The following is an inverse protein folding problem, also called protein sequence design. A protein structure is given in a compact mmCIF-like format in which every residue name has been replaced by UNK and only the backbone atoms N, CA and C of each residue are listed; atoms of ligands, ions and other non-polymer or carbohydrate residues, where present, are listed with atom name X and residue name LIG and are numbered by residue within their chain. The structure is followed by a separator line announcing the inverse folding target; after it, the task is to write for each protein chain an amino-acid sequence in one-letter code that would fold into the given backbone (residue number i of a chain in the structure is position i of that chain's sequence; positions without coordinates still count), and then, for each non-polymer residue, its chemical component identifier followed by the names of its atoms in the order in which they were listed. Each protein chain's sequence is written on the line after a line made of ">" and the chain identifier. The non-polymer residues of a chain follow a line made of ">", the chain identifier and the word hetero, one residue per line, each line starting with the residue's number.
data_IF_876815387375
#
_entry.id   IF_876815387375
#
_cell.length_a   1.000
_cell.length_b   1.000
_cell.length_c   1.000
_cell.angle_alpha   90.00
_cell.angle_beta   90.00
_cell.angle_gamma   90.00
#
_symmetry.space_group_name_H-M   'P 1'
#
loop_
_entity.id
_entity.type
_entity.pdbx_description
1 polymer ?
#
# COMPACT_ATOMS: atom_id res chain seq x y z
N UNK A 1 1.32 -66.91 -18.48
CA UNK A 1 0.50 -66.62 -17.54
C UNK A 1 0.18 -66.07 -15.93
N UNK A 2 -0.25 -65.19 -16.15
CA UNK A 2 -0.33 -63.71 -15.37
C UNK A 2 -0.18 -63.29 -14.18
N UNK A 3 -0.23 -62.11 -13.85
CA UNK A 3 -0.68 -60.91 -13.73
C UNK A 3 0.08 -59.55 -13.24
N UNK A 4 0.42 -58.36 -14.20
CA UNK A 4 -0.46 -57.14 -13.77
C UNK A 4 -0.76 -56.84 -12.40
N UNK A 5 0.40 -56.06 -11.91
CA UNK A 5 0.28 -54.86 -10.62
C UNK A 5 -0.24 -54.09 -11.41
N UNK A 6 -1.39 -53.07 -11.56
CA UNK A 6 -1.95 -51.97 -10.69
C UNK A 6 -1.03 -50.76 -11.15
N UNK A 7 -1.20 -50.00 -12.25
CA UNK A 7 -1.90 -48.78 -12.06
C UNK A 7 -0.93 -47.52 -11.70
N UNK A 8 0.13 -47.07 -12.49
CA UNK A 8 -0.21 -45.54 -12.95
C UNK A 8 -1.07 -44.36 -12.54
N UNK A 9 -0.54 -43.46 -11.57
CA UNK A 9 -0.73 -42.29 -12.12
C UNK A 9 -1.78 -41.68 -10.71
N UNK A 10 -0.51 -40.87 -10.34
CA UNK A 10 -0.33 -39.69 -8.95
C UNK A 10 -1.39 -39.47 -9.57
N UNK A 11 -3.04 -38.82 -9.27
CA UNK A 11 -2.95 -37.60 -9.89
C UNK A 11 -3.72 -36.99 -8.09
N UNK A 12 -2.26 -36.12 -7.38
CA UNK A 12 -2.51 -35.83 -6.58
C UNK A 12 -2.73 -34.25 -6.98
N UNK A 13 -4.23 -33.66 -7.09
CA UNK A 13 -5.43 -32.25 -7.66
C UNK A 13 -4.37 -31.48 -6.26
N UNK A 14 -3.52 -31.04 -6.42
CA UNK A 14 -3.05 -30.37 -5.29
C UNK A 14 -3.88 -28.65 -5.65
N UNK A 15 -5.32 -28.54 -4.69
CA UNK A 15 -5.31 -27.80 -4.60
C UNK A 15 -5.11 -26.46 -4.61
N UNK A 16 -4.42 -25.61 -5.11
CA UNK A 16 -3.54 -24.25 -5.31
C UNK A 16 -4.64 -23.35 -4.31
N UNK A 17 -4.40 -23.78 -2.82
CA UNK A 17 -5.08 -22.18 -2.03
C UNK A 17 -4.20 -21.01 -2.74
N UNK A 18 -4.98 -20.17 -3.41
CA UNK A 18 -4.84 -18.96 -3.69
C UNK A 18 -4.90 -17.82 -2.41
N UNK A 19 -3.43 -18.12 -1.72
CA UNK A 19 -3.34 -17.04 -0.90
C UNK A 19 -3.28 -16.06 -1.18
N UNK A 20 -4.61 -14.93 -1.26
CA UNK A 20 -4.70 -13.77 -1.34
C UNK A 20 -3.65 -12.88 -0.48
N UNK A 21 -2.55 -12.34 -0.92
CA UNK A 21 -1.60 -11.36 -0.04
C UNK A 21 -2.66 -10.25 0.14
N UNK A 22 -2.77 -10.02 1.04
CA UNK A 22 -3.31 -9.37 1.94
C UNK A 22 -2.67 -8.21 1.25
N UNK A 23 -3.04 -7.13 0.89
CA UNK A 23 -2.44 -6.20 0.19
C UNK A 23 -2.03 -5.05 1.60
N UNK A 24 -0.97 -5.08 2.26
CA UNK A 24 -0.87 -3.78 3.39
C UNK A 24 -0.38 -2.38 3.08
N UNK A 25 -1.38 -1.93 2.91
CA UNK A 25 -0.53 -0.42 2.60
C UNK A 25 -0.06 0.04 3.87
N UNK A 26 1.02 -0.40 4.07
CA UNK A 26 1.79 0.55 5.14
C UNK A 26 1.43 0.54 6.40
N UNK A 27 0.46 1.13 6.92
CA UNK A 27 -0.41 1.66 8.11
C UNK A 27 -1.90 1.59 7.94
N UNK A 28 -2.24 1.21 6.48
CA UNK A 28 -3.28 0.94 6.33
C UNK A 28 -3.91 -0.46 5.85
N UNK A 29 -4.96 -1.14 6.72
CA UNK A 29 -5.40 -2.15 6.37
C UNK A 29 -6.10 -2.71 5.04
N UNK A 30 -5.74 -2.97 4.33
CA UNK A 30 -7.15 -3.32 3.10
C UNK A 30 -7.98 -4.73 3.12
N UNK A 31 -7.51 -5.45 4.08
CA UNK A 31 -8.73 -6.44 4.43
C UNK A 31 -10.02 -6.00 4.83
N UNK A 32 -9.56 -4.84 5.62
CA UNK A 32 -10.82 -4.23 7.11
C UNK A 32 -10.57 -2.75 6.77
N UNK A 33 -10.64 -2.12 5.66
CA UNK A 33 -10.70 -0.93 6.07
C UNK A 33 -11.48 0.18 6.91
N UNK A 34 -10.76 1.04 7.86
CA UNK A 34 -11.19 1.54 8.66
C UNK A 34 -12.19 2.93 8.28
N UNK A 35 -11.43 3.70 7.20
CA UNK A 35 -11.83 4.88 6.48
C UNK A 35 -12.30 4.73 5.18
N UNK A 36 -13.22 5.23 4.52
CA UNK A 36 -14.04 5.41 2.94
C UNK A 36 -12.31 5.83 2.50
N UNK A 37 -11.65 6.77 3.05
CA UNK A 37 -10.01 6.98 2.32
C UNK A 37 -9.72 5.51 2.27
N UNK A 38 -9.34 5.01 3.32
CA UNK A 38 -8.46 3.82 3.36
C UNK A 38 -9.61 2.78 2.48
N UNK A 39 -10.53 2.30 2.36
CA UNK A 39 -11.01 1.89 1.36
C UNK A 39 -10.63 2.89 -0.36
N UNK A 40 -10.92 3.34 -0.69
CA UNK A 40 -10.62 3.95 -1.81
C UNK A 40 -9.29 4.08 -2.08
N UNK A 41 -8.18 4.05 -0.89
CA UNK A 41 -7.00 3.81 -1.39
C UNK A 41 -6.59 2.28 -2.10
N UNK A 42 -7.30 1.31 -1.02
CA UNK A 42 -7.07 -0.45 -1.50
C UNK A 42 -7.86 -0.36 -2.85
N UNK A 43 -9.39 -0.14 -3.68
CA UNK A 43 -10.04 -0.10 -4.18
C UNK A 43 -8.72 0.20 -6.06
N UNK A 44 -8.00 0.75 -5.57
CA UNK A 44 -7.46 1.51 -7.14
C UNK A 44 -5.90 1.25 -7.07
N UNK A 45 -5.00 0.68 -7.60
CA UNK A 45 -4.24 0.13 -7.38
C UNK A 45 -2.99 1.29 -7.33
N UNK A 46 -3.44 2.89 -8.78
CA UNK A 46 -2.66 4.01 -8.53
C UNK A 46 -2.60 4.56 -7.12
N UNK A 47 -3.92 4.44 -6.58
CA UNK A 47 -3.93 5.06 -5.53
C UNK A 47 -2.90 4.45 -4.02
N UNK A 48 -3.43 2.98 -4.09
CA UNK A 48 -2.53 1.95 -3.35
C UNK A 48 -0.41 2.13 -3.23
N UNK A 49 -0.23 2.23 -4.41
CA UNK A 49 1.31 2.09 -5.02
C UNK A 49 1.67 4.12 -4.89
N UNK A 50 0.90 5.06 -5.13
CA UNK A 50 1.02 5.89 -4.90
C UNK A 50 0.82 5.90 -2.88
N UNK A 51 0.17 5.88 -2.33
CA UNK A 51 0.38 5.59 -0.87
C UNK A 51 1.62 4.64 -0.31
N UNK A 52 2.41 3.61 -0.91
CA UNK A 52 3.27 3.09 -0.35
C UNK A 52 4.31 4.04 -0.70
N UNK A 53 4.32 4.77 -1.80
CA UNK A 53 5.49 5.59 -1.74
C UNK A 53 5.65 6.71 -0.54
N UNK A 54 4.39 7.32 -0.55
CA UNK A 54 4.29 8.17 0.23
C UNK A 54 4.71 8.05 1.70
N UNK A 55 4.27 6.74 2.44
CA UNK A 55 4.72 6.09 3.62
C UNK A 55 5.93 5.74 3.93
N UNK A 56 6.22 5.18 2.63
CA UNK A 56 8.09 4.98 2.57
C UNK A 56 8.54 6.25 2.51
N UNK A 57 8.30 6.85 1.75
CA UNK A 57 9.09 8.74 1.92
C UNK A 57 9.23 9.26 3.22
N UNK A 58 7.66 9.14 4.37
CA UNK A 58 7.89 9.89 5.49
C UNK A 58 8.72 9.12 6.52
N UNK A 59 8.67 7.23 6.48
CA UNK A 59 9.38 6.75 7.01
C UNK A 59 11.13 6.89 7.53
N UNK A 60 11.29 6.90 6.10
CA UNK A 60 12.72 7.58 5.55
C UNK A 60 12.88 9.09 6.33
N UNK A 61 12.07 10.34 5.92
CA UNK A 61 11.83 11.33 6.01
C UNK A 61 12.11 11.63 7.66
N UNK A 62 11.14 11.24 8.57
CA UNK A 62 11.40 10.95 9.96
C UNK A 62 12.56 10.54 10.50
N UNK A 63 13.48 9.07 10.19
CA UNK A 63 14.28 8.72 10.84
C UNK A 63 15.59 9.94 10.36
N UNK A 64 14.90 10.58 9.11
CA UNK A 64 16.42 11.28 9.02
C UNK A 64 16.29 13.03 9.79
N UNK A 65 15.46 12.94 10.38
CA UNK A 65 14.67 14.11 11.23
C UNK A 65 14.60 15.33 10.30
N UNK A 66 13.92 14.84 8.97
CA UNK A 66 13.50 16.05 7.80
C UNK A 66 11.94 16.60 7.78
N UNK A 67 11.50 15.53 8.82
CA UNK A 67 10.04 15.74 9.22
C UNK A 67 9.66 15.37 10.40
N UNK A 68 8.94 15.86 11.03
CA UNK A 68 8.07 15.12 12.27
C UNK A 68 7.13 14.43 12.22
N UNK A 69 6.69 13.63 13.59
CA UNK A 69 5.26 13.18 13.39
C UNK A 69 4.23 13.51 13.38
N UNK A 70 4.17 14.69 14.04
CA UNK A 70 3.16 16.03 13.54
C UNK A 70 3.02 16.35 12.04
N UNK A 71 4.03 15.87 11.31
CA UNK A 71 3.62 16.44 10.27
C UNK A 71 3.13 15.24 9.19
N UNK A 72 3.72 13.99 9.86
CA UNK A 72 2.94 12.40 9.48
C UNK A 72 0.94 12.56 10.04
N UNK A 73 0.90 12.89 11.49
CA UNK A 73 -0.20 12.80 11.61
C UNK A 73 -0.97 14.24 11.08
N UNK A 74 -0.74 15.22 10.45
CA UNK A 74 -1.25 16.16 10.08
C UNK A 74 -1.73 15.52 8.44
N UNK A 75 -1.00 14.77 7.72
CA UNK A 75 -1.08 14.39 6.56
C UNK A 75 -2.14 13.26 7.05
N UNK A 76 -2.17 12.39 7.85
CA UNK A 76 -3.13 11.07 7.87
C UNK A 76 -4.62 11.76 8.40
N UNK A 77 -5.02 12.87 9.37
CA UNK A 77 -5.63 13.33 9.54
C UNK A 77 -6.87 14.06 8.28
N UNK A 78 -5.53 14.75 7.06
CA UNK A 78 -6.28 15.27 5.70
C UNK A 78 -6.67 14.19 5.04
N UNK A 79 -6.03 12.96 4.70
CA UNK A 79 -6.29 11.33 4.13
C UNK A 79 -7.66 11.47 4.88
N UNK A 80 -7.80 10.79 5.77
CA UNK A 80 -9.19 10.31 6.78
C UNK A 80 -10.27 11.11 6.81
N UNK A 81 -10.26 12.64 6.75
CA UNK A 81 -11.48 13.14 6.05
C UNK A 81 -12.09 13.07 4.49
N UNK A 82 -11.05 12.35 3.87
CA UNK A 82 -11.62 12.31 1.91
C UNK A 82 -12.60 11.24 2.23
N UNK A 83 -13.52 11.74 1.15
CA UNK A 83 -14.93 10.77 0.67
C UNK A 83 -14.60 9.99 -0.52
N UNK A 84 -13.76 10.90 -1.44
CA UNK A 84 -14.00 10.42 -2.58
C UNK A 84 -12.01 10.72 -3.43
N UNK A 85 -11.95 9.88 -4.64
CA UNK A 85 -10.65 9.91 -5.17
C UNK A 85 -10.08 11.34 -5.12
N UNK A 86 -10.84 12.19 -5.83
CA UNK A 86 -9.84 13.37 -5.97
C UNK A 86 -9.74 14.48 -4.87
N UNK A 87 -10.25 14.18 -4.00
CA UNK A 87 -9.70 14.47 -2.39
C UNK A 87 -8.57 14.07 -2.09
N UNK A 88 -8.34 12.93 -2.23
CA UNK A 88 -7.11 12.05 -1.69
C UNK A 88 -6.13 12.23 -2.79
N UNK A 89 -6.32 12.66 -4.48
CA UNK A 89 -5.07 13.40 -5.00
C UNK A 89 -4.85 14.67 -4.67
N UNK A 90 -5.46 15.15 -4.36
CA UNK A 90 -5.56 16.89 -3.83
C UNK A 90 -4.65 16.49 -2.48
N UNK A 91 -4.75 15.68 -1.41
CA UNK A 91 -3.76 15.74 -0.28
C UNK A 91 -2.53 14.73 -0.62
N UNK A 92 -2.61 14.11 -1.37
CA UNK A 92 -1.04 13.46 -1.92
C UNK A 92 -0.20 14.63 -2.71
N UNK A 93 -0.75 15.54 -3.31
CA UNK A 93 0.27 16.89 -4.11
C UNK A 93 -0.12 17.76 -3.39
N UNK A 94 -0.52 18.18 -2.32
CA UNK A 94 -0.28 18.88 -1.07
C UNK A 94 0.46 18.22 -0.34
N UNK A 95 0.51 16.94 0.28
CA UNK A 95 2.25 16.45 0.94
C UNK A 95 3.54 16.61 0.05
N UNK A 96 3.30 16.66 -1.45
CA UNK A 96 4.53 16.56 -2.47
C UNK A 96 4.81 17.91 -1.96
N UNK A 97 4.12 18.67 -2.47
CA UNK A 97 4.28 20.29 -2.38
C UNK A 97 4.87 21.13 -0.98
N UNK A 98 4.39 20.59 -0.11
CA UNK A 98 4.89 20.44 1.72
C UNK A 98 6.51 19.78 1.93
N UNK A 99 6.56 18.30 1.35
CA UNK A 99 8.27 18.20 1.26
C UNK A 99 9.15 19.07 0.03
N UNK A 100 8.27 20.29 -1.04
CA UNK A 100 9.07 20.87 -2.11
C UNK A 100 9.33 22.16 -1.27
N UNK A 101 8.49 22.52 -0.19
CA UNK A 101 8.22 23.74 0.39
C UNK A 101 9.82 23.56 1.51
N UNK A 102 9.91 22.44 2.49
CA UNK A 102 10.68 22.26 3.53
C UNK A 102 12.25 22.01 2.70
N UNK A 103 12.80 21.81 1.46
CA UNK A 103 13.80 21.23 0.76
C UNK A 103 13.57 19.77 1.01
N UNK A 104 13.14 18.90 1.13
CA UNK A 104 12.98 17.94 1.40
C UNK A 104 13.67 16.70 0.25
N UNK A 105 14.91 16.01 0.66
CA UNK A 105 15.37 15.19 -0.59
C UNK A 105 14.29 14.13 -1.19
N UNK A 106 14.13 14.45 -2.40
CA UNK A 106 13.32 13.35 -3.22
C UNK A 106 13.90 12.00 -2.80
N UNK A 107 13.30 10.89 -3.02
CA UNK A 107 13.69 9.59 -3.01
C UNK A 107 14.26 9.95 -4.44
N UNK A 108 15.70 9.41 -4.36
CA UNK A 108 15.40 9.05 -6.03
C UNK A 108 15.31 7.25 -5.98
N UNK A 109 13.77 7.34 -6.37
CA UNK A 109 13.40 5.89 -6.38
C UNK A 109 13.02 5.81 -7.70
N UNK A 110 14.30 5.05 -8.37
CA UNK A 110 14.19 4.12 -9.73
C UNK A 110 13.34 4.61 -10.71
N UNK A 111 13.69 5.36 -11.82
CA UNK A 111 13.51 4.98 -13.22
C UNK A 111 13.65 3.14 -13.02
#
# INVERSE_FOLDING_TARGET
>A
MPSLIHYLRGGAAAIAAVVACAAHASDISCEAPATRASQIICETALFSMGYQRIYADQQRLLKAGVISQADIDAFRRQRDACDAASCLDAVFSAWRQHLTDIGAPRSRQGR
#
